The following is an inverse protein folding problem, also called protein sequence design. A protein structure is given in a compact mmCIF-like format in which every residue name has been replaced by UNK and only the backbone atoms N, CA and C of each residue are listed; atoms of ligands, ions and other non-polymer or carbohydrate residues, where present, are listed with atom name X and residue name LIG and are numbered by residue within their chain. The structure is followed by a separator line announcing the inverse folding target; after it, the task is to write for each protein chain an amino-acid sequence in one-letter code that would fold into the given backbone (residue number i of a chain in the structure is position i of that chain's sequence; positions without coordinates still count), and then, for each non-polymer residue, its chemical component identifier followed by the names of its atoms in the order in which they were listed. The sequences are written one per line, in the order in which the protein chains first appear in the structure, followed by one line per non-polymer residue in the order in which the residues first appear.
data_IF_420410613654
#
_entry.id   IF_420410613654
#
_cell.length_a   1.000
_cell.length_b   1.000
_cell.length_c   1.000
_cell.angle_alpha   90.00
_cell.angle_beta   90.00
_cell.angle_gamma   90.00
#
_symmetry.space_group_name_H-M   'P 1'
#
loop_
_entity.id
_entity.type
_entity.pdbx_description
1 polymer ?
#
# COMPACT_ATOMS: atom_id res chain seq x y z
N UNK A 1 0.94 18.74 -15.78
CA UNK A 1 2.11 17.75 -14.90
C UNK A 1 2.47 16.70 -15.54
N UNK A 2 4.41 16.61 -15.27
CA UNK A 2 4.67 15.41 -15.53
C UNK A 2 5.34 15.14 -14.63
N UNK A 3 4.76 13.14 -14.16
CA UNK A 3 4.62 12.29 -13.15
C UNK A 3 5.56 10.81 -13.48
N UNK A 4 6.85 10.74 -13.21
CA UNK A 4 6.95 9.68 -13.14
C UNK A 4 5.96 8.43 -12.77
N UNK A 5 5.67 7.13 -13.60
CA UNK A 5 4.90 6.08 -13.01
C UNK A 5 4.70 5.50 -11.78
N UNK A 6 5.71 5.54 -10.73
CA UNK A 6 5.75 5.41 -9.94
C UNK A 6 4.48 6.73 -8.61
N UNK A 7 5.09 7.67 -9.33
CA UNK A 7 4.15 9.09 -9.00
C UNK A 7 3.09 9.08 -8.63
N UNK A 8 2.98 8.48 -10.00
CA UNK A 8 1.36 8.37 -9.64
C UNK A 8 0.65 7.54 -9.52
N UNK A 9 1.20 6.11 -9.66
CA UNK A 9 0.97 5.60 -8.62
C UNK A 9 0.11 5.45 -6.94
N UNK A 10 1.30 6.63 -6.84
CA UNK A 10 1.35 6.90 -4.90
C UNK A 10 0.18 8.37 -5.13
N UNK A 11 -0.05 9.04 -6.50
CA UNK A 11 -0.78 9.82 -6.32
C UNK A 11 -2.28 9.27 -5.99
N UNK A 12 -2.19 8.08 -7.35
CA UNK A 12 -3.81 7.86 -7.31
C UNK A 12 -4.36 6.68 -5.94
N UNK A 13 -3.18 6.50 -4.87
CA UNK A 13 -3.31 5.75 -4.10
C UNK A 13 -3.90 6.63 -3.13
N UNK A 14 -3.16 7.92 -2.93
CA UNK A 14 -3.71 9.19 -1.97
C UNK A 14 -5.52 9.45 -2.19
N UNK A 15 -5.33 9.66 -3.48
CA UNK A 15 -6.86 9.88 -4.05
C UNK A 15 -8.26 9.45 -3.74
N UNK A 16 -7.55 7.97 -3.93
CA UNK A 16 -8.70 6.75 -3.68
C UNK A 16 -8.67 6.45 -2.24
N UNK A 17 -8.19 7.05 -1.32
CA UNK A 17 -9.01 7.20 -0.08
C UNK A 17 -7.63 6.09 0.64
N UNK A 18 -6.58 5.98 0.51
CA UNK A 18 -5.84 5.09 1.08
C UNK A 18 -5.35 5.80 2.03
N UNK A 19 -5.30 5.18 3.63
CA UNK A 19 -4.79 5.86 4.63
C UNK A 19 -4.31 5.08 5.37
N UNK A 20 -4.10 4.00 5.07
CA UNK A 20 -2.43 2.90 5.60
C UNK A 20 -1.86 2.46 4.09
N UNK A 21 -0.80 2.79 4.28
CA UNK A 21 0.34 2.29 2.98
C UNK A 21 1.51 1.80 3.82
N UNK A 22 1.62 0.87 2.73
CA UNK A 22 3.11 0.08 3.39
C UNK A 22 3.94 -0.45 2.81
N UNK A 23 5.33 -1.01 2.81
CA UNK A 23 6.08 -1.50 1.66
C UNK A 23 7.23 -2.28 2.41
N UNK A 24 7.96 -2.42 1.68
CA UNK A 24 9.77 -2.93 1.92
C UNK A 24 10.27 -2.57 0.88
N UNK A 25 11.57 -1.69 0.60
CA UNK A 25 12.01 -1.43 -0.30
C UNK A 25 12.78 -2.13 -1.64
N UNK A 26 12.57 -2.20 -2.29
CA UNK A 26 12.58 -2.92 -4.13
C UNK A 26 12.62 -2.00 -5.04
N UNK A 27 13.80 -2.16 -5.89
CA UNK A 27 13.98 -1.19 -6.69
C UNK A 27 13.70 -2.34 -7.96
N UNK A 28 11.88 -1.83 -8.68
CA UNK A 28 12.10 -0.02 -9.13
C UNK A 28 10.74 0.28 -8.27
N UNK A 29 9.88 -0.51 -7.49
CA UNK A 29 9.13 0.10 -6.47
C UNK A 29 9.35 1.43 -5.61
N UNK A 30 10.69 1.49 -4.89
CA UNK A 30 11.48 1.88 -4.29
C UNK A 30 10.52 3.87 -3.89
N UNK A 31 10.46 4.24 -4.86
CA UNK A 31 9.82 5.66 -5.24
C UNK A 31 8.28 5.47 -4.65
N UNK A 32 7.44 5.06 -4.68
CA UNK A 32 6.20 5.01 -4.51
C UNK A 32 5.89 5.48 -2.79
N UNK A 33 6.41 4.99 -2.04
CA UNK A 33 6.01 5.24 -0.72
C UNK A 33 6.68 6.47 -0.19
N UNK A 34 8.04 6.90 -0.70
CA UNK A 34 8.36 8.32 -0.54
C UNK A 34 8.18 9.26 -0.68
N UNK A 35 7.32 9.09 -1.81
CA UNK A 35 6.64 10.30 -3.20
C UNK A 35 4.74 10.03 -2.08
N UNK A 36 4.25 8.88 -1.40
CA UNK A 36 3.28 8.95 -0.72
C UNK A 36 3.62 9.80 0.40
N UNK A 37 5.01 9.63 1.22
CA UNK A 37 4.88 10.65 2.54
C UNK A 37 5.31 11.91 2.18
N UNK A 38 5.60 12.39 0.75
CA UNK A 38 5.68 13.58 0.49
C UNK A 38 4.40 14.43 0.26
N UNK A 39 3.61 13.44 0.11
CA UNK A 39 1.87 14.03 -0.38
C UNK A 39 1.46 14.39 1.15
N UNK A 40 1.52 13.53 2.07
CA UNK A 40 1.02 13.65 3.04
C UNK A 40 1.06 14.83 3.50
N UNK A 41 2.70 14.86 3.57
CA UNK A 41 3.45 16.10 4.61
C UNK A 41 2.55 17.67 3.90
N UNK A 42 2.47 17.06 2.21
CA UNK A 42 2.47 18.40 1.34
C UNK A 42 0.56 18.61 1.58
N UNK A 43 0.28 17.60 1.46
CA UNK A 43 -1.64 18.23 1.80
C UNK A 43 -2.23 17.54 3.11
N UNK A 44 -1.57 16.68 3.92
CA UNK A 44 -1.80 17.39 5.30
C UNK A 44 -2.70 16.22 5.84
N UNK A 45 -2.85 15.06 4.80
CA UNK A 45 -4.24 14.36 5.37
C UNK A 45 -3.54 13.10 6.21
N UNK A 46 -4.04 12.56 7.36
CA UNK A 46 -3.97 12.13 8.22
C UNK A 46 -3.90 10.17 7.65
N UNK A 47 -2.70 9.62 7.71
CA UNK A 47 -2.65 7.98 7.58
C UNK A 47 -1.48 7.52 7.56
N UNK A 48 -1.25 6.07 8.45
CA UNK A 48 0.33 5.63 8.08
C UNK A 48 0.75 5.45 6.88
N UNK A 49 1.72 6.15 6.80
CA UNK A 49 2.87 5.85 5.79
C UNK A 49 4.20 5.19 5.81
N UNK A 50 4.52 4.68 6.29
CA UNK A 50 6.17 3.84 6.94
C UNK A 50 6.68 2.55 5.88
N UNK A 51 7.58 2.43 6.27
CA UNK A 51 8.30 0.92 5.73
C UNK A 51 8.18 0.21 6.75
N UNK A 52 7.81 -1.49 6.23
CA UNK A 52 8.16 -2.62 7.15
C UNK A 52 8.89 -3.25 7.38
N UNK A 53 9.57 -3.95 8.03
CA UNK A 53 10.80 -4.34 8.25
C UNK A 53 11.03 -5.48 7.14
N UNK A 54 9.92 -6.26 6.39
CA UNK A 54 10.02 -7.45 5.39
C UNK A 54 8.79 -6.96 4.47
N UNK A 55 8.43 -7.87 3.47
CA UNK A 55 7.57 -7.92 2.24
C UNK A 55 6.69 -8.59 3.00
N UNK A 56 6.50 -9.49 3.93
CA UNK A 56 5.17 -10.43 4.52
C UNK A 56 4.89 -9.92 5.58
N UNK A 57 5.95 -8.95 6.60
CA UNK A 57 5.32 -7.73 7.37
C UNK A 57 4.19 -7.10 6.90
N UNK A 58 5.13 -6.02 5.97
CA UNK A 58 4.35 -4.88 5.26
C UNK A 58 2.64 -5.80 4.82
N UNK A 59 2.63 -6.90 4.32
CA UNK A 59 1.56 -7.73 3.82
C UNK A 59 0.50 -7.74 5.04
N UNK A 60 0.87 -8.58 5.78
CA UNK A 60 0.54 -8.83 7.13
C UNK A 60 -0.35 -7.63 7.89
N UNK A 61 0.18 -6.41 7.59
CA UNK A 61 -0.04 -4.77 8.52
C UNK A 61 -0.95 -4.29 7.91
N UNK A 62 -0.77 -4.41 6.26
CA UNK A 62 -1.98 -3.93 5.38
C UNK A 62 -3.12 -4.64 5.44
N UNK A 63 -2.67 -5.83 5.66
CA UNK A 63 -4.54 -6.79 5.12
C UNK A 63 -4.83 -6.49 6.77
N UNK A 64 -4.08 -6.90 8.04
CA UNK A 64 -4.66 -6.09 8.88
C UNK A 64 -5.72 -5.18 9.44
N UNK A 65 -5.32 -4.28 8.21
CA UNK A 65 -5.81 -2.75 8.52
C UNK A 65 -6.79 -2.64 7.57
N UNK A 66 -7.16 -3.65 6.81
CA UNK A 66 -8.18 -3.86 5.57
C UNK A 66 -9.23 -4.20 6.40
N UNK A 67 -8.76 -5.11 7.05
CA UNK A 67 -10.01 -5.98 8.32
C UNK A 67 -10.40 -4.87 9.30
N UNK A 68 -9.46 -4.08 9.78
CA UNK A 68 -10.46 -3.34 10.63
C UNK A 68 -11.17 -1.80 9.90
N UNK A 69 -11.04 -2.30 8.41
CA UNK A 69 -12.09 -1.32 7.65
C UNK A 69 -11.24 -0.05 6.78
N UNK A 70 -9.76 -0.21 7.02
CA UNK A 70 -9.11 0.56 6.83
C UNK A 70 -8.86 0.72 4.85
N UNK A 71 -9.20 1.67 4.77
CA UNK A 71 -8.23 1.48 2.99
C UNK A 71 -6.73 1.42 3.24
N UNK A 72 -6.19 0.69 2.55
CA UNK A 72 -4.82 -0.33 2.73
C UNK A 72 -4.41 -0.51 1.83
N UNK A 73 -3.20 -0.45 1.30
CA UNK A 73 -2.56 -0.52 0.16
C UNK A 73 -1.10 -1.13 0.36
N UNK A 74 -0.15 -2.12 -0.23
CA UNK A 74 0.80 -2.14 0.06
C UNK A 74 1.74 -1.96 -1.51
N UNK A 75 3.07 -1.72 -1.20
CA UNK A 75 3.92 -1.80 -2.60
C UNK A 75 5.56 -2.26 -2.40
N UNK A 76 5.31 -2.95 -3.56
CA UNK A 76 6.64 -4.50 -3.24
C UNK A 76 7.33 -4.57 -4.81
N UNK A 77 8.24 -5.04 -4.84
CA UNK A 77 8.43 -6.11 -6.24
C UNK A 77 7.77 -6.96 -6.59
N UNK A 78 7.99 -7.47 -7.84
CA UNK A 78 6.81 -8.81 -7.95
C UNK A 78 7.69 -10.03 -7.18
N UNK A 79 8.93 -10.08 -6.85
CA UNK A 79 9.72 -11.02 -6.54
C UNK A 79 10.01 -11.08 -4.77
N UNK A 80 9.26 -9.53 -4.66
CA UNK A 80 9.12 -9.50 -3.02
C UNK A 80 7.54 -10.33 -2.42
N UNK A 81 7.21 -10.22 -3.85
CA UNK A 81 5.38 -11.15 -3.20
C UNK A 81 5.48 -12.50 -3.64
N UNK A 82 6.65 -12.89 -3.78
CA UNK A 82 6.87 -14.47 -3.96
C UNK A 82 7.52 -14.83 -2.27
N UNK A 83 8.21 -13.91 -1.77
CA UNK A 83 8.20 -14.03 -0.12
C UNK A 83 6.61 -13.84 0.91
N UNK A 84 6.42 -13.17 0.32
CA UNK A 84 4.68 -12.95 1.02
C UNK A 84 3.40 -13.92 0.55
N UNK A 85 3.85 -14.66 -0.29
CA UNK A 85 3.00 -15.75 -0.95
C UNK A 85 1.69 -16.25 0.13
N UNK A 86 2.21 -16.76 0.49
CA UNK A 86 1.49 -17.11 2.00
C UNK A 86 0.23 -16.19 2.43
N UNK A 87 0.84 -15.23 2.80
CA UNK A 87 0.02 -14.29 3.22
C UNK A 87 -1.14 -13.51 2.45
N UNK A 88 -0.57 -13.78 0.81
CA UNK A 88 -1.23 -13.04 0.19
C UNK A 88 -2.52 -14.19 -0.54
N UNK A 89 -2.11 -15.37 -0.48
CA UNK A 89 -3.51 -16.04 -0.65
C UNK A 89 -4.29 -16.20 0.19
N UNK A 90 -3.90 -16.36 1.39
CA UNK A 90 -4.91 -16.25 2.78
C UNK A 90 -5.32 -14.95 2.13
N UNK A 91 -5.14 -13.72 2.26
CA UNK A 91 -6.00 -12.62 2.13
C UNK A 91 -7.24 -13.02 1.14
N UNK A 92 -6.45 -13.69 0.30
CA UNK A 92 -8.11 -13.79 -1.14
C UNK A 92 -9.49 -14.20 -0.73
N UNK A 93 -9.13 -15.50 0.82
CA UNK A 93 -9.92 -16.30 1.60
C UNK A 93 -10.51 -15.35 2.26
N UNK A 94 -9.87 -14.56 3.18
CA UNK A 94 -10.65 -13.48 3.82
C UNK A 94 -10.96 -12.80 2.86
N UNK A 95 -12.20 -12.41 3.16
CA UNK A 95 -13.26 -11.63 2.43
C UNK A 95 -13.02 -9.89 2.88
N UNK A 96 -11.63 -9.60 2.90
CA UNK A 96 -11.35 -8.60 2.97
C UNK A 96 -10.41 -7.58 2.04
N UNK A 97 -10.41 -8.14 0.91
CA UNK A 97 -9.96 -7.54 -1.01
C UNK A 97 -11.33 -6.32 -1.15
N UNK A 98 -12.30 -6.27 -0.71
CA UNK A 98 -12.98 -5.04 -1.03
C UNK A 98 -12.63 -3.85 -0.52
N UNK A 99 -11.50 -4.27 0.48
CA UNK A 99 -10.86 -2.48 0.94
C UNK A 99 -9.81 -2.52 1.05
N UNK A 100 -8.83 -3.98 0.08
CA UNK A 100 -7.44 -3.66 0.07
C UNK A 100 -7.60 -3.32 -1.49
N UNK A 101 -5.95 -2.37 -1.99
CA UNK A 101 -6.46 -1.62 -3.27
C UNK A 101 -7.84 -0.80 -3.73
N UNK A 102 -8.43 0.12 -2.81
CA UNK A 102 -8.57 1.47 -3.57
C UNK A 102 -10.09 1.21 -4.11
N UNK A 103 -10.62 -0.21 -4.72
CA UNK A 103 -11.92 -0.16 -5.58
C UNK A 103 -12.81 -0.98 -4.52
N UNK A 104 -13.96 0.12 -3.66
CA UNK A 104 -14.44 0.23 -2.67
C UNK A 104 -14.93 1.44 -1.92
N UNK A 105 -15.84 2.28 -3.29
CA UNK A 105 -16.51 3.22 -2.91
C UNK A 105 -17.93 2.87 -1.95
N UNK A 106 -17.96 3.54 -1.13
CA UNK A 106 -19.54 3.87 -0.43
C UNK A 106 -19.91 4.59 -1.52
#
# INVERSE_FOLDING_TARGET
MYLSGNEAIAYGLIVGGVRFLTGYPGTPSSEILPTAQKLKLRYGFKGFIDWAINEKVALEMAFSASLCGIKSAITMKQVGLNVAMDPFVNSAYYRAFRRFCGCGGR
#
